data_IF_451150762992
#
_entry.id   IF_451150762992
#
_cell.length_a   1.000
_cell.length_b   1.000
_cell.length_c   1.000
_cell.angle_alpha   90.00
_cell.angle_beta   90.00
_cell.angle_gamma   90.00
#
_symmetry.space_group_name_H-M   'P 1'
#
loop_
_entity.id
_entity.type
_entity.pdbx_description
1 polymer ?
#
# COMPACT_ATOMS: atom_id res chain seq x y z
N UNK A 1 18.22 18.17 -7.70
CA UNK A 1 16.95 17.41 -7.48
C UNK A 1 17.13 15.82 -6.81
N UNK A 2 16.95 16.29 -5.36
CA UNK A 2 16.85 15.02 -4.67
C UNK A 2 16.08 14.08 -4.81
N UNK A 3 16.36 12.75 -5.48
CA UNK A 3 15.48 11.55 -5.36
C UNK A 3 14.82 11.87 -4.86
N UNK A 4 12.98 11.68 -4.84
CA UNK A 4 12.12 10.92 -4.46
C UNK A 4 12.25 10.31 -2.86
N UNK A 5 12.29 10.89 -1.88
CA UNK A 5 12.72 9.75 -0.67
C UNK A 5 11.22 9.24 -0.42
N UNK A 6 10.23 8.85 -1.12
CA UNK A 6 9.21 8.41 -0.32
C UNK A 6 8.95 6.87 -0.56
N UNK A 7 9.03 6.04 0.66
CA UNK A 7 8.82 4.64 0.92
C UNK A 7 7.44 4.13 0.70
N UNK A 8 7.41 3.27 -0.46
CA UNK A 8 6.16 2.43 -1.02
C UNK A 8 6.25 1.33 -0.66
N UNK A 9 4.91 0.82 0.01
CA UNK A 9 4.53 -0.40 0.42
C UNK A 9 4.44 -1.50 -0.60
N UNK A 10 3.75 -1.24 -1.91
CA UNK A 10 3.23 -2.08 -2.79
C UNK A 10 4.63 -2.11 -3.31
N UNK A 11 5.25 -1.26 -4.08
CA UNK A 11 6.65 -1.39 -4.75
C UNK A 11 8.07 -2.39 -3.87
N UNK A 12 7.87 -1.60 -2.28
CA UNK A 12 8.54 -2.68 -1.43
C UNK A 12 8.39 -3.97 -1.52
N UNK A 13 7.35 -4.30 -1.50
CA UNK A 13 6.85 -5.90 -1.79
C UNK A 13 7.29 -6.33 -2.46
N UNK A 14 6.68 -5.80 -3.80
CA UNK A 14 7.28 -6.20 -5.12
C UNK A 14 8.45 -6.71 -4.94
N UNK A 15 9.47 -5.65 -4.96
CA UNK A 15 11.14 -6.02 -5.15
C UNK A 15 11.65 -6.82 -4.23
N UNK A 16 10.72 -7.35 -3.37
CA UNK A 16 11.46 -8.26 -2.39
C UNK A 16 10.84 -10.15 -3.12
N UNK A 17 10.07 -10.07 -4.15
CA UNK A 17 8.91 -11.00 -4.78
C UNK A 17 7.78 -11.54 -4.47
N UNK A 18 7.21 -10.09 -3.66
CA UNK A 18 5.88 -10.66 -3.12
C UNK A 18 4.75 -9.66 -3.83
N UNK A 19 4.25 -9.93 -4.57
CA UNK A 19 2.43 -9.28 -4.76
C UNK A 19 1.16 -9.34 -3.83
N UNK A 20 0.63 -8.43 -4.15
CA UNK A 20 -0.45 -7.92 -3.63
C UNK A 20 -2.00 -8.03 -4.34
N UNK A 21 -2.85 -8.92 -4.15
CA UNK A 21 -3.96 -9.19 -4.87
C UNK A 21 -4.96 -8.09 -4.00
N UNK A 22 -6.06 -7.69 -4.74
CA UNK A 22 -7.50 -7.10 -4.02
C UNK A 22 -8.06 -8.56 -4.34
N UNK A 23 -8.98 -8.70 -3.24
CA UNK A 23 -10.23 -10.00 -3.72
C UNK A 23 -11.24 -9.25 -2.54
N UNK A 24 -12.32 -9.96 -2.97
CA UNK A 24 -13.75 -8.71 -2.46
C UNK A 24 -13.94 -10.36 -1.60
N UNK A 25 -14.29 -10.03 -0.13
CA UNK A 25 -14.60 -10.52 0.92
C UNK A 25 -15.89 -10.72 0.81
N UNK A 26 -16.64 -11.65 1.01
CA UNK A 26 -18.19 -11.94 0.83
C UNK A 26 -19.19 -10.93 1.33
N UNK A 27 -18.57 -9.97 2.51
CA UNK A 27 -19.45 -8.98 3.06
C UNK A 27 -19.16 -7.05 2.26
N UNK A 28 -18.43 -7.23 1.17
CA UNK A 28 -17.80 -5.91 -0.04
C UNK A 28 -16.82 -5.08 0.72
N UNK A 29 -16.04 -5.70 2.07
CA UNK A 29 -14.95 -5.34 2.48
C UNK A 29 -13.35 -5.77 1.47
N UNK A 30 -12.63 -4.92 0.80
CA UNK A 30 -11.45 -5.86 -0.11
C UNK A 30 -10.55 -6.19 1.02
N UNK A 31 -10.38 -7.54 0.60
CA UNK A 31 -9.23 -8.26 1.04
C UNK A 31 -8.25 -8.46 -0.04
N UNK A 32 -7.08 -8.30 1.01
CA UNK A 32 -5.84 -8.06 0.40
C UNK A 32 -5.24 -10.02 0.73
N UNK A 33 -4.64 -10.36 -0.49
CA UNK A 33 -3.47 -11.29 -0.31
C UNK A 33 -2.30 -11.17 -0.61
N UNK A 34 -1.87 -11.78 -0.14
CA UNK A 34 -0.16 -11.82 -0.34
C UNK A 34 0.10 -13.05 -1.16
N UNK A 35 0.63 -12.78 -2.27
CA UNK A 35 1.11 -14.17 -2.98
C UNK A 35 2.90 -14.01 -3.15
N UNK A 36 3.18 -15.25 -3.06
CA UNK A 36 4.58 -14.75 -2.96
C UNK A 36 5.51 -15.76 -4.10
N UNK A 37 6.73 -15.77 -4.84
CA UNK A 37 6.98 -15.75 -5.85
C UNK A 37 7.75 -17.62 -5.60
N UNK A 38 7.28 -18.39 -6.40
CA UNK A 38 7.98 -19.56 -5.92
C UNK A 38 9.28 -20.35 -6.45
N UNK A 39 10.09 -19.28 -6.34
CA UNK A 39 11.54 -19.72 -7.33
C UNK A 39 11.97 -19.83 -6.10
N UNK A 40 11.35 -19.65 -4.85
CA UNK A 40 12.52 -19.55 -3.14
C UNK A 40 11.31 -20.54 -1.42
N UNK A 41 11.92 -21.18 -1.27
CA UNK A 41 10.93 -21.27 0.23
C UNK A 41 10.89 -20.22 1.03
N UNK A 42 10.23 -19.66 1.46
CA UNK A 42 10.16 -18.20 2.22
C UNK A 42 9.74 -18.53 3.90
N UNK A 43 10.69 -17.67 4.41
CA UNK A 43 10.81 -18.33 5.81
C UNK A 43 9.80 -17.59 6.42
N UNK A 44 8.98 -18.45 7.77
CA UNK A 44 7.87 -17.61 8.49
C UNK A 44 7.86 -16.20 9.23
N UNK A 45 9.49 -16.29 9.34
CA UNK A 45 9.57 -14.74 9.55
C UNK A 45 9.47 -13.56 8.81
N UNK A 46 9.49 -13.66 7.38
CA UNK A 46 9.10 -13.05 6.33
C UNK A 46 7.96 -12.85 5.89
N UNK A 47 7.36 -14.47 6.21
CA UNK A 47 5.91 -14.01 5.97
C UNK A 47 5.26 -12.94 6.43
N UNK A 48 5.57 -13.62 8.38
CA UNK A 48 5.20 -12.54 9.17
C UNK A 48 5.43 -11.06 8.87
N UNK A 49 6.54 -10.41 8.70
CA UNK A 49 6.57 -9.55 8.65
C UNK A 49 6.02 -8.77 6.99
N UNK A 50 6.01 -9.42 6.15
CA UNK A 50 5.03 -8.95 4.85
C UNK A 50 3.30 -8.69 5.61
N UNK A 51 2.84 -9.74 6.07
CA UNK A 51 1.73 -8.97 6.99
C UNK A 51 1.40 -8.72 7.97
N UNK A 52 2.40 -7.84 8.78
CA UNK A 52 2.72 -6.89 9.45
C UNK A 52 2.89 -5.56 8.48
N UNK A 53 2.92 -5.76 7.20
CA UNK A 53 3.46 -4.34 6.33
C UNK A 53 2.00 -4.44 6.25
N UNK A 54 1.24 -5.34 5.66
CA UNK A 54 0.07 -5.10 4.91
C UNK A 54 -1.12 -4.48 6.13
N UNK A 55 -0.85 -4.93 6.96
CA UNK A 55 -1.55 -4.39 8.15
C UNK A 55 -1.54 -2.89 8.22
N UNK A 56 -0.18 -2.73 8.82
CA UNK A 56 0.42 -1.37 9.34
C UNK A 56 0.17 -0.37 8.08
N UNK A 57 0.39 -0.82 6.76
CA UNK A 57 -0.43 0.46 5.58
C UNK A 57 -1.72 -0.14 4.59
N UNK A 58 -1.91 -0.95 5.41
CA UNK A 58 -3.52 -1.68 4.77
C UNK A 58 -4.37 -0.03 3.81
N UNK A 59 -4.72 0.77 4.45
CA UNK A 59 -5.38 2.45 4.02
C UNK A 59 -4.59 2.73 3.12
N UNK A 60 -2.96 2.76 3.08
CA UNK A 60 -2.52 3.09 1.84
C UNK A 60 -2.33 2.31 0.70
N UNK A 61 -2.39 1.54 1.00
CA UNK A 61 -2.33 0.05 -0.11
C UNK A 61 -3.39 0.02 -0.84
N UNK A 62 -4.66 0.24 0.24
CA UNK A 62 -5.85 0.27 -0.93
C UNK A 62 -5.98 1.47 -1.78
N UNK A 63 -5.80 2.85 -1.28
CA UNK A 63 -5.75 3.64 -2.03
C UNK A 63 -4.65 3.64 -3.58
N UNK A 64 -3.60 2.55 -2.92
CA UNK A 64 -2.69 2.33 -4.44
C UNK A 64 -3.05 1.40 -5.11
N UNK A 65 -3.98 0.58 -4.70
CA UNK A 65 -4.51 -0.57 -5.66
C UNK A 65 -6.17 -0.47 -5.71
N UNK A 66 -6.84 0.90 -5.92
CA UNK A 66 -7.42 1.36 -6.30
C UNK A 66 -7.74 1.91 -7.23
N UNK A 67 -7.47 1.06 -8.72
CA UNK A 67 -6.92 1.60 -9.91
C UNK A 67 -7.86 0.39 -10.27
N UNK A 68 -8.28 0.88 -11.96
CA UNK A 68 -8.85 0.52 -12.72
C UNK A 68 -8.54 -1.33 -13.17
N UNK A 69 -8.82 -2.18 -13.67
CA UNK A 69 -8.46 -3.29 -14.04
C UNK A 69 -7.18 -3.54 -15.07
N UNK A 70 -5.61 -4.12 -15.19
CA UNK A 70 -4.53 -3.23 -16.01
C UNK A 70 -4.32 -2.24 -16.02
N UNK A 71 -4.25 -1.73 -15.22
CA UNK A 71 -3.56 -0.38 -14.71
C UNK A 71 -2.55 -0.11 -13.22
N UNK A 72 -1.46 0.60 -13.46
CA UNK A 72 -0.51 -0.15 -12.71
C UNK A 72 -1.26 0.47 -11.58
N UNK A 73 -0.40 0.38 -10.02
CA UNK A 73 -0.86 0.79 -8.43
C UNK A 73 -0.10 1.96 -8.57
N UNK A 74 -1.04 2.85 -7.86
CA UNK A 74 -0.89 4.46 -7.90
C UNK A 74 0.28 4.54 -6.90
N UNK A 75 1.57 5.43 -7.40
CA UNK A 75 2.66 5.74 -6.19
C UNK A 75 1.86 6.57 -4.99
N UNK A 76 2.75 6.03 -4.18
CA UNK A 76 2.64 7.49 -3.18
C UNK A 76 2.56 8.79 -3.34
N UNK A 77 3.55 9.48 -4.28
CA UNK A 77 4.03 10.19 -4.59
C UNK A 77 2.69 11.00 -5.68
N UNK A 78 1.81 10.21 -6.45
CA UNK A 78 0.77 10.49 -6.84
C UNK A 78 -0.86 10.73 -5.87
N UNK A 79 -0.66 9.59 -4.74
CA UNK A 79 -1.31 10.24 -3.84
C UNK A 79 -1.59 11.16 -3.09
N UNK A 80 0.02 11.62 -2.86
CA UNK A 80 0.13 12.64 -2.24
C UNK A 80 -0.54 13.76 -3.43
N UNK A 81 0.20 13.83 -4.66
CA UNK A 81 -0.43 15.06 -5.59
C UNK A 81 -1.68 15.26 -5.32
N UNK A 82 -2.45 14.02 -5.55
CA UNK A 82 -4.11 14.14 -5.73
C UNK A 82 -4.78 14.36 -4.59
N UNK A 83 -3.89 14.75 -3.30
CA UNK A 83 -4.25 15.31 -2.11
C UNK A 83 -4.97 13.96 -1.17
N UNK A 84 -4.74 12.99 -1.43
CA UNK A 84 -5.89 11.95 -0.76
C UNK A 84 -4.58 11.42 0.66
N UNK A 85 -3.22 11.58 0.74
CA UNK A 85 -2.69 11.49 1.90
C UNK A 85 -1.57 12.56 1.83
N UNK A 86 -1.31 13.06 3.19
CA UNK A 86 -0.11 13.92 3.79
C UNK A 86 0.95 13.09 3.61
N UNK A 87 2.12 13.29 4.18
CA UNK A 87 3.14 13.36 4.70
C UNK A 87 4.38 13.45 5.59
N UNK A 88 3.64 13.21 7.09
CA UNK A 88 4.32 13.95 8.18
C UNK A 88 5.60 13.56 8.87
N UNK A 89 6.96 14.38 8.81
CA UNK A 89 8.24 14.02 8.56
C UNK A 89 8.07 14.28 10.32
N UNK A 90 8.91 12.95 11.27
CA UNK A 90 9.01 12.70 12.28
C UNK A 90 10.25 12.47 12.37
N UNK A 91 10.51 13.10 11.36
CA UNK A 91 12.49 12.52 11.88
C UNK A 91 13.52 12.62 10.83
N UNK A 92 14.70 12.62 10.61
CA UNK A 92 15.98 12.82 9.40
C UNK A 92 15.59 11.69 8.28
N UNK A 93 14.85 10.57 8.98
CA UNK A 93 14.43 9.30 8.05
C UNK A 93 12.90 8.57 8.17
N UNK A 94 12.54 9.69 9.06
CA UNK A 94 11.17 8.71 9.41
C UNK A 94 9.94 9.63 9.20
N UNK A 95 9.00 9.06 8.44
CA UNK A 95 7.60 9.78 7.74
C UNK A 95 6.23 8.59 8.05
N UNK A 96 5.16 9.46 8.24
CA UNK A 96 4.19 9.02 9.06
C UNK A 96 3.42 9.20 7.65
N UNK A 97 2.55 8.35 6.97
CA UNK A 97 1.68 8.70 5.70
C UNK A 97 0.42 8.80 6.69
N UNK A 98 -0.59 9.67 6.86
CA UNK A 98 -1.67 10.26 6.73
C UNK A 98 -3.21 10.77 6.06
N UNK A 99 -3.92 9.85 6.03
CA UNK A 99 -5.06 10.09 4.94
C UNK A 99 -6.01 11.31 5.63
N UNK A 100 -6.17 12.22 4.17
CA UNK A 100 -6.11 13.23 4.45
C UNK A 100 -7.95 13.05 4.22
N UNK A 101 -9.34 14.08 4.51
CA UNK A 101 -10.70 13.88 4.35
C UNK A 101 -11.06 13.15 3.24
N UNK A 102 -9.72 13.94 2.20
CA UNK A 102 -10.42 13.63 0.63
C UNK A 102 -10.29 11.80 0.46
N UNK A 103 -9.10 11.60 1.30
CA UNK A 103 -8.59 9.77 1.15
C UNK A 103 -9.20 9.57 1.93
N UNK A 104 -9.79 9.55 3.29
CA UNK A 104 -10.75 8.89 3.83
C UNK A 104 -12.26 8.61 2.91
N UNK A 105 -12.82 9.70 2.56
CA UNK A 105 -14.18 9.81 1.41
C UNK A 105 -13.66 8.78 0.36
N UNK A 106 -12.56 8.52 -0.19
CA UNK A 106 -12.49 7.70 -1.66
C UNK A 106 -12.57 5.98 -0.60
N UNK A 107 -11.89 6.15 0.49
CA UNK A 107 -11.34 4.85 0.65
C UNK A 107 -13.09 4.34 1.60
N UNK A 108 -13.86 5.36 1.94
CA UNK A 108 -15.19 5.03 2.51
C UNK A 108 -15.83 4.23 1.80
N UNK A 109 -15.77 4.90 0.49
CA UNK A 109 -17.02 4.97 -0.41
C UNK A 109 -18.60 5.86 -0.69
N UNK A 110 -18.25 6.27 -1.62
CA UNK A 110 -19.98 6.72 -1.84
C UNK A 110 -20.71 6.09 -0.85
N UNK A 111 -21.44 6.58 0.28
CA UNK A 111 -23.22 6.33 0.36
C UNK A 111 -23.64 6.84 -0.94
#
# INVERSE_FOLDING_TARGET
MRDSVFWDPVRHLQRHGISIRKGLQGHGEPEFMLEFERTRPWPPAKIQRAIQLLDQYRNLIRLQLDVPPGMPYRSCESLRAKGYIKIVELGPRQHRYVLTELGKRVLGGKK
#
